data_IF_164264306393
#
_entry.id   IF_164264306393
#
_cell.length_a   1.000
_cell.length_b   1.000
_cell.length_c   1.000
_cell.angle_alpha   90.00
_cell.angle_beta   90.00
_cell.angle_gamma   90.00
#
_symmetry.space_group_name_H-M   'P 1'
#
loop_
_entity.id
_entity.type
_entity.pdbx_description
1 polymer ?
#
# COMPACT_ATOMS: atom_id res chain seq x y z
N UNK A 1 -1.00 -22.45 -9.83
CA UNK A 1 -1.81 -21.66 -8.84
C UNK A 1 -3.14 -21.58 -8.76
N UNK A 2 -4.14 -22.97 -8.39
CA UNK A 2 -5.24 -22.54 -8.81
C UNK A 2 -5.79 -22.49 -7.25
N UNK A 3 -6.14 -21.05 -6.48
CA UNK A 3 -6.43 -20.97 -5.10
C UNK A 3 -8.12 -21.86 -5.59
N UNK A 4 -8.52 -22.82 -4.93
CA UNK A 4 -10.07 -22.79 -4.96
C UNK A 4 -10.94 -21.48 -4.87
N UNK A 5 -12.43 -21.83 -5.03
CA UNK A 5 -13.47 -20.84 -5.22
C UNK A 5 -13.40 -20.14 -3.52
N UNK A 6 -13.51 -20.72 -2.38
CA UNK A 6 -13.18 -19.79 -1.36
C UNK A 6 -11.88 -19.17 -1.01
N UNK A 7 -10.78 -19.56 -1.27
CA UNK A 7 -9.79 -18.83 -1.74
C UNK A 7 -9.63 -17.38 -2.38
N UNK A 8 -10.41 -17.53 -3.76
CA UNK A 8 -10.67 -16.59 -4.76
C UNK A 8 -11.29 -15.41 -3.77
N UNK A 9 -12.33 -15.81 -2.80
CA UNK A 9 -13.05 -14.92 -2.04
C UNK A 9 -12.55 -14.66 -0.95
N UNK A 10 -11.69 -15.14 -0.19
CA UNK A 10 -10.58 -14.70 0.85
C UNK A 10 -9.62 -13.97 0.12
N UNK A 11 -8.64 -13.62 -0.78
CA UNK A 11 -7.98 -13.34 -2.00
C UNK A 11 -8.98 -11.81 -1.91
N UNK A 12 -10.39 -11.72 -2.37
CA UNK A 12 -11.12 -10.59 -2.70
C UNK A 12 -11.02 -10.22 -1.53
N UNK A 13 -11.37 -10.26 -0.50
CA UNK A 13 -11.78 -9.78 0.80
C UNK A 13 -10.46 -9.46 1.61
N UNK A 14 -9.67 -9.67 1.41
CA UNK A 14 -8.51 -9.20 2.12
C UNK A 14 -7.69 -7.84 1.49
N UNK A 15 -7.80 -7.90 -0.07
CA UNK A 15 -7.47 -6.83 -0.89
C UNK A 15 -9.04 -5.94 -0.71
N UNK A 16 -9.98 -6.24 -0.46
CA UNK A 16 -11.13 -5.36 -0.32
C UNK A 16 -10.52 -4.37 1.05
N UNK A 17 -10.24 -4.75 1.82
CA UNK A 17 -9.96 -4.38 3.28
C UNK A 17 -8.80 -3.39 3.09
N UNK A 18 -7.69 -3.89 2.16
CA UNK A 18 -6.28 -3.15 1.94
C UNK A 18 -6.65 -2.02 1.24
N UNK A 19 -7.74 -1.92 0.13
CA UNK A 19 -8.04 -0.63 -1.11
C UNK A 19 -9.09 0.10 0.20
N UNK A 20 -10.12 -0.32 0.99
CA UNK A 20 -10.52 0.38 1.93
C UNK A 20 -9.51 0.82 2.97
N UNK A 21 -8.83 0.80 3.42
CA UNK A 21 -8.08 1.20 4.18
C UNK A 21 -6.94 2.62 3.74
N UNK A 22 -6.70 1.64 2.23
CA UNK A 22 -5.93 3.08 1.93
C UNK A 22 -6.46 4.39 1.46
N UNK A 23 -7.84 4.19 0.60
CA UNK A 23 -8.50 5.40 0.11
C UNK A 23 -8.82 6.18 1.26
N UNK A 24 -9.43 5.45 2.58
CA UNK A 24 -10.33 6.22 3.41
C UNK A 24 -9.16 7.12 3.71
N UNK A 25 -7.57 6.82 4.38
CA UNK A 25 -6.86 7.26 4.77
C UNK A 25 -6.11 8.54 3.91
N UNK A 26 -6.23 8.19 2.65
CA UNK A 26 -5.59 8.88 1.29
C UNK A 26 -6.52 9.92 1.40
N UNK A 27 -7.85 10.26 1.60
CA UNK A 27 -9.14 10.94 1.24
C UNK A 27 -8.92 11.86 3.36
N UNK A 28 -9.12 11.48 3.97
CA UNK A 28 -8.29 11.98 5.38
C UNK A 28 -7.35 12.54 4.95
N UNK A 29 -6.61 12.43 4.70
CA UNK A 29 -4.71 13.21 4.65
C UNK A 29 -5.30 14.84 3.62
N UNK A 30 -5.80 14.80 2.56
CA UNK A 30 -6.20 15.25 1.40
C UNK A 30 -7.03 16.69 2.43
N UNK A 31 -8.38 16.15 3.11
CA UNK A 31 -8.94 16.55 4.10
C UNK A 31 -8.27 17.54 5.20
N UNK A 32 -7.30 16.68 6.14
CA UNK A 32 -6.49 17.57 7.17
C UNK A 32 -5.91 18.53 6.40
N UNK A 33 -4.92 18.24 5.61
CA UNK A 33 -4.31 19.29 5.21
C UNK A 33 -4.80 20.62 4.44
N UNK A 34 -5.68 20.35 3.82
CA UNK A 34 -6.38 21.11 3.09
C UNK A 34 -7.32 22.09 4.22
N UNK A 35 -8.19 21.82 4.60
CA UNK A 35 -9.31 21.75 5.09
C UNK A 35 -9.22 22.63 6.66
N UNK A 36 -8.05 21.67 7.42
CA UNK A 36 -7.97 21.95 8.85
C UNK A 36 -6.25 22.52 8.75
N UNK A 37 -5.70 22.36 8.26
CA UNK A 37 -4.19 23.28 8.44
C UNK A 37 -4.56 24.58 7.44
N UNK A 38 -4.77 24.51 6.60
CA UNK A 38 -5.17 25.49 5.73
C UNK A 38 -4.01 25.74 4.38
N UNK A 39 -3.36 23.94 3.95
CA UNK A 39 -2.52 23.87 3.00
C UNK A 39 -3.29 24.40 1.26
N UNK A 40 -2.90 25.33 0.49
CA UNK A 40 -3.02 25.11 -0.42
C UNK A 40 -3.53 23.84 -1.22
N UNK A 41 -4.40 23.44 -1.60
CA UNK A 41 -4.90 22.81 -2.53
C UNK A 41 -4.09 22.11 -3.67
N UNK A 42 -3.15 22.98 -4.63
CA UNK A 42 -2.52 23.03 -5.53
C UNK A 42 -1.26 22.34 -4.80
N UNK A 43 -0.89 22.76 -4.02
CA UNK A 43 -0.14 22.46 -3.68
C UNK A 43 0.41 20.86 -2.68
N UNK A 44 -1.07 20.43 -2.15
CA UNK A 44 -1.68 19.60 -1.78
C UNK A 44 -1.53 18.40 -3.31
N UNK A 45 -1.61 18.58 -4.19
CA UNK A 45 -1.84 17.77 -5.68
C UNK A 45 -0.63 17.79 -6.34
N UNK A 46 0.03 18.67 -6.10
CA UNK A 46 1.45 18.12 -6.57
C UNK A 46 2.21 17.53 -5.30
N UNK A 47 1.92 17.30 -4.18
CA UNK A 47 2.03 16.52 -3.02
C UNK A 47 2.45 15.48 -3.71
N UNK A 48 1.07 15.02 -3.32
CA UNK A 48 0.64 13.33 -3.59
C UNK A 48 0.70 12.89 -5.12
N UNK A 49 1.12 13.50 -6.22
CA UNK A 49 1.19 13.48 -7.70
C UNK A 49 3.22 13.20 -7.72
N UNK A 50 4.06 14.08 -7.47
CA UNK A 50 5.43 13.85 -7.65
C UNK A 50 5.80 13.23 -6.90
N UNK A 51 6.15 13.92 -5.34
CA UNK A 51 6.73 13.44 -4.00
C UNK A 51 6.80 12.06 -3.72
N UNK A 52 5.29 11.57 -3.77
CA UNK A 52 4.51 10.12 -3.11
C UNK A 52 4.70 9.22 -4.82
N UNK A 53 4.71 9.79 -6.16
CA UNK A 53 4.51 9.00 -7.19
C UNK A 53 6.41 8.68 -7.51
N UNK A 54 7.13 9.33 -7.09
CA UNK A 54 9.04 9.42 -7.24
C UNK A 54 9.12 8.13 -5.89
N UNK A 55 8.41 8.59 -4.50
CA UNK A 55 8.37 7.51 -3.92
C UNK A 55 7.90 6.01 -4.05
N UNK A 56 7.28 5.61 -4.69
CA UNK A 56 6.74 4.63 -5.15
C UNK A 56 7.35 4.28 -6.48
N UNK A 57 7.58 5.17 -7.22
CA UNK A 57 8.89 4.62 -7.96
C UNK A 57 10.22 4.22 -7.91
N UNK A 58 10.78 4.24 -7.05
CA UNK A 58 11.67 3.80 -6.52
C UNK A 58 11.41 2.47 -5.19
N UNK A 59 10.36 2.45 -4.52
CA UNK A 59 10.22 1.35 -3.48
C UNK A 59 9.39 0.48 -4.28
N UNK A 60 8.75 0.35 -5.07
CA UNK A 60 7.95 -0.75 -5.69
C UNK A 60 9.14 -1.83 -6.85
N UNK A 61 10.04 -1.03 -7.41
CA UNK A 61 10.87 -1.89 -7.94
C UNK A 61 11.92 -2.25 -6.52
N UNK A 62 12.41 -1.70 -5.78
CA UNK A 62 12.72 -2.45 -4.62
C UNK A 62 12.71 -3.62 -3.50
N UNK A 63 10.93 -3.44 -3.27
CA UNK A 63 10.41 -4.45 -2.67
C UNK A 63 10.26 -5.56 -3.69
N UNK A 64 9.89 -5.12 -4.88
CA UNK A 64 10.29 -6.43 -5.69
C UNK A 64 11.41 -7.41 -6.38
N UNK A 65 12.61 -6.76 -5.75
CA UNK A 65 13.51 -7.39 -5.88
C UNK A 65 14.08 -8.14 -4.94
N UNK A 66 14.02 -7.65 -3.87
CA UNK A 66 13.92 -8.00 -2.25
C UNK A 66 13.19 -9.44 -2.72
N UNK A 67 11.74 -9.06 -2.89
CA UNK A 67 10.31 -10.57 -2.86
C UNK A 67 11.21 -11.35 -3.60
N UNK A 68 11.43 -11.43 -5.05
CA UNK A 68 12.28 -12.45 -5.53
C UNK A 68 13.50 -12.93 -4.89
N UNK A 69 14.43 -12.51 -3.89
CA UNK A 69 15.44 -13.05 -3.62
C UNK A 69 15.00 -13.74 -2.34
N UNK A 70 14.28 -13.54 -1.62
CA UNK A 70 13.99 -14.27 -0.74
C UNK A 70 13.87 -15.59 -0.76
N UNK A 71 14.43 -16.25 -0.25
CA UNK A 71 13.92 -18.26 -0.18
C UNK A 71 13.83 -18.54 1.22
N UNK A 72 12.77 -18.36 1.75
CA UNK A 72 12.86 -18.58 3.18
C UNK A 72 12.32 -20.18 3.17
N UNK A 73 11.51 -20.80 4.03
CA UNK A 73 10.66 -22.27 4.37
C UNK A 73 9.32 -21.76 4.41
N UNK A 74 8.83 -20.60 4.20
CA UNK A 74 7.18 -19.80 4.10
C UNK A 74 6.80 -19.29 2.43
N UNK A 75 7.71 -19.51 1.74
CA UNK A 75 8.00 -18.83 0.48
C UNK A 75 8.47 -17.71 0.12
N UNK A 76 8.00 -17.38 -0.86
CA UNK A 76 8.87 -15.79 -1.38
C UNK A 76 8.24 -14.80 -0.68
N UNK A 77 6.98 -14.89 -0.71
CA UNK A 77 5.94 -13.38 -0.58
C UNK A 77 5.23 -13.07 0.75
N UNK A 78 5.27 -14.46 1.13
CA UNK A 78 4.59 -14.87 2.91
C UNK A 78 5.44 -13.70 3.74
N UNK A 79 6.76 -13.58 4.10
CA UNK A 79 7.44 -13.27 4.81
C UNK A 79 7.21 -11.26 4.63
N UNK A 80 7.13 -10.97 3.60
CA UNK A 80 7.40 -9.11 3.25
C UNK A 80 5.81 -8.98 4.00
N UNK A 81 4.55 -9.98 3.65
CA UNK A 81 3.53 -9.90 4.05
C UNK A 81 3.03 -9.61 5.53
N UNK A 82 3.47 -10.67 6.50
CA UNK A 82 3.72 -10.67 7.89
C UNK A 82 4.33 -9.29 8.29
N UNK A 83 5.29 -8.89 7.29
CA UNK A 83 5.97 -7.31 8.18
C UNK A 83 5.50 -6.38 7.63
N UNK A 84 5.16 -6.47 6.42
CA UNK A 84 4.49 -5.31 5.52
C UNK A 84 2.81 -4.89 6.30
N UNK A 85 1.93 -5.85 6.51
CA UNK A 85 0.97 -5.63 6.89
C UNK A 85 0.96 -4.57 8.35
N UNK A 86 1.52 -5.14 9.28
CA UNK A 86 1.58 -4.28 10.33
C UNK A 86 2.77 -2.67 10.25
N UNK A 87 3.38 -2.72 9.31
CA UNK A 87 4.01 -1.56 9.06
C UNK A 87 3.62 -0.39 8.01
N UNK A 88 2.10 -1.26 7.48
CA UNK A 88 1.41 -0.40 7.00
C UNK A 88 0.11 0.29 7.76
N UNK A 89 -0.06 -0.07 9.14
CA UNK A 89 -1.19 0.50 10.20
C UNK A 89 -0.35 1.31 11.28
N UNK A 90 1.33 1.80 10.96
CA UNK A 90 1.77 2.95 12.16
C UNK A 90 2.00 3.72 11.26
#
# INVERSE_FOLDING_TARGET
>A
MLIGRAGRIAYGLGNFGKAFFYYSVGAYIVFFYVDVVGLDPNLMAVALSIPYGIWNAVNDPLIGFISDRLRTRWGRRIPLIIVGAPLTLL
#
